data_IF_434683059294
#
_entry.id   IF_434683059294
#
_cell.length_a   1.000
_cell.length_b   1.000
_cell.length_c   1.000
_cell.angle_alpha   90.00
_cell.angle_beta   90.00
_cell.angle_gamma   90.00
#
_symmetry.space_group_name_H-M   'P 1'
#
loop_
_entity.id
_entity.type
_entity.pdbx_description
1 polymer ?
#
# COMPACT_ATOMS: atom_id res chain seq x y z
N UNK A 1 -9.17 -5.04 -1.11
CA UNK A 1 -7.95 -6.18 -0.74
C UNK A 1 -8.22 -7.20 -1.83
N UNK A 2 -6.94 -7.47 -2.42
CA UNK A 2 -6.08 -8.73 -3.30
C UNK A 2 -6.64 -9.58 -2.82
N UNK A 3 -6.44 -11.00 -3.21
CA UNK A 3 -6.82 -12.07 -3.13
C UNK A 3 -5.91 -13.09 -2.22
N UNK A 4 -4.92 -12.76 -1.73
CA UNK A 4 -3.60 -13.01 -1.07
C UNK A 4 -4.14 -14.18 0.14
N UNK A 5 -3.76 -15.54 0.33
CA UNK A 5 -4.32 -16.34 1.21
C UNK A 5 -4.30 -15.99 2.52
N UNK A 6 -3.31 -14.90 3.13
CA UNK A 6 -3.26 -14.82 4.46
C UNK A 6 -5.11 -13.51 4.76
N UNK A 7 -4.72 -12.84 3.39
CA UNK A 7 -5.74 -11.97 3.43
C UNK A 7 -7.13 -12.46 4.41
N UNK A 8 -7.33 -13.72 4.30
CA UNK A 8 -8.47 -14.58 4.08
C UNK A 8 -8.91 -15.38 5.77
N UNK A 9 -7.48 -15.36 6.09
CA UNK A 9 -7.96 -16.22 7.26
C UNK A 9 -8.58 -15.06 8.58
N UNK A 10 -9.39 -16.84 9.12
CA UNK A 10 -10.81 -16.16 10.00
C UNK A 10 -10.33 -15.33 10.72
N UNK A 11 -8.92 -15.10 11.82
CA UNK A 11 -8.67 -14.17 12.91
C UNK A 11 -8.78 -12.77 11.89
N UNK A 12 -7.98 -12.46 10.87
CA UNK A 12 -8.22 -11.35 10.64
C UNK A 12 -9.58 -10.73 10.39
N UNK A 13 -10.37 -11.35 9.70
CA UNK A 13 -11.56 -11.37 9.26
C UNK A 13 -12.39 -10.83 10.47
N UNK A 14 -12.35 -11.50 11.46
CA UNK A 14 -13.15 -11.51 12.79
C UNK A 14 -12.53 -10.31 13.93
N UNK A 15 -11.61 -9.87 13.31
CA UNK A 15 -10.37 -8.61 13.98
C UNK A 15 -11.27 -7.55 13.13
N UNK A 16 -11.25 -7.03 11.90
CA UNK A 16 -11.79 -6.47 11.16
C UNK A 16 -13.28 -5.91 11.22
N UNK A 17 -14.33 -7.03 11.08
CA UNK A 17 -15.67 -6.96 12.03
C UNK A 17 -15.81 -6.57 13.57
N UNK A 18 -14.96 -6.93 13.83
CA UNK A 18 -15.24 -6.34 15.36
C UNK A 18 -14.64 -4.97 15.73
N UNK A 19 -14.06 -4.60 14.61
CA UNK A 19 -13.46 -3.10 14.52
C UNK A 19 -14.42 -2.06 13.67
N UNK A 20 -15.99 -3.16 13.45
CA UNK A 20 -16.83 -2.65 12.22
C UNK A 20 -16.36 -2.37 10.70
N UNK A 21 -15.25 -2.51 10.42
CA UNK A 21 -14.59 -2.89 8.72
C UNK A 21 -15.38 -4.07 8.23
N UNK A 22 -15.79 -3.15 7.43
CA UNK A 22 -16.17 -4.51 5.93
C UNK A 22 -14.93 -4.34 4.94
N UNK A 23 -15.15 -5.57 4.05
CA UNK A 23 -13.77 -5.78 3.23
C UNK A 23 -14.49 -6.15 1.96
N UNK A 24 -13.85 -4.88 0.73
CA UNK A 24 -14.28 -4.93 -0.49
C UNK A 24 -13.03 -5.77 -1.15
N UNK A 25 -13.50 -7.14 -1.36
CA UNK A 25 -12.28 -8.28 -2.41
C UNK A 25 -12.68 -7.91 -3.81
N UNK A 26 -11.25 -7.49 -4.09
CA UNK A 26 -11.17 -7.15 -5.68
C UNK A 26 -11.52 -8.71 -6.28
N UNK A 27 -11.67 -8.46 -7.73
CA UNK A 27 -12.33 -9.34 -8.53
C UNK A 27 -10.21 -10.27 -8.67
N UNK A 28 -10.55 -11.80 -9.16
CA UNK A 28 -8.65 -12.48 -9.63
C UNK A 28 -8.61 -11.80 -10.25
N UNK A 29 -7.01 -11.26 -10.46
CA UNK A 29 -6.07 -10.71 -11.10
C UNK A 29 -6.15 -9.25 -11.61
N UNK A 30 -6.97 -8.83 -10.51
CA UNK A 30 -6.98 -7.05 -11.14
C UNK A 30 -6.73 -6.20 -10.66
N UNK A 31 -4.88 -6.05 -10.48
CA UNK A 31 -4.30 -5.64 -9.94
C UNK A 31 -4.53 -4.01 -10.15
N UNK A 32 -4.98 -3.42 -11.74
CA UNK A 32 -5.18 -2.16 -12.10
C UNK A 32 -7.17 -1.76 -10.93
N UNK A 33 -7.08 -2.09 -10.26
CA UNK A 33 -8.39 -2.11 -9.38
C UNK A 33 -8.01 -2.22 -7.69
N UNK A 34 -6.77 -2.16 -7.57
CA UNK A 34 -5.92 -1.72 -6.75
C UNK A 34 -5.61 -0.86 -6.62
N UNK A 35 -5.89 0.73 -5.85
CA UNK A 35 -5.19 1.80 -5.55
C UNK A 35 -3.83 2.02 -5.43
N UNK A 36 -3.40 0.86 -4.11
CA UNK A 36 -2.08 0.64 -3.90
C UNK A 36 -1.04 0.63 -4.76
N UNK A 37 -1.46 0.01 -5.87
CA UNK A 37 -0.27 -0.20 -7.20
C UNK A 37 0.54 0.53 -7.77
N UNK A 38 -0.28 2.17 -7.80
CA UNK A 38 -0.22 3.02 -8.10
C UNK A 38 1.10 4.14 -7.33
N UNK A 39 0.38 3.62 -5.72
CA UNK A 39 1.61 4.13 -5.20
C UNK A 39 2.66 3.31 -5.26
N UNK A 40 2.96 2.05 -5.10
CA UNK A 40 4.31 1.22 -5.52
C UNK A 40 4.95 1.70 -7.07
N UNK A 41 4.19 2.20 -7.52
CA UNK A 41 4.83 2.48 -9.12
C UNK A 41 5.40 3.72 -8.94
N UNK A 42 5.17 4.78 -7.91
CA UNK A 42 5.58 6.13 -7.89
C UNK A 42 6.76 5.94 -6.80
N UNK A 43 6.83 4.70 -6.27
CA UNK A 43 7.23 4.94 -5.27
C UNK A 43 9.10 3.99 -6.03
N UNK A 44 8.52 3.34 -6.95
CA UNK A 44 10.15 2.24 -7.06
C UNK A 44 10.68 3.00 -8.73
N UNK A 45 9.25 4.28 -9.26
CA UNK A 45 10.10 5.47 -10.10
C UNK A 45 11.23 6.39 -9.42
N UNK A 46 10.76 6.91 -7.97
CA UNK A 46 11.48 7.59 -7.20
C UNK A 46 12.78 6.82 -6.63
N UNK A 47 12.85 5.58 -6.56
CA UNK A 47 14.22 4.95 -6.54
C UNK A 47 15.44 4.98 -6.79
N UNK A 48 14.31 4.41 -8.67
CA UNK A 48 15.43 4.63 -9.60
C UNK A 48 16.09 5.59 -9.84
N UNK A 49 15.29 6.95 -9.69
CA UNK A 49 16.15 8.40 -9.65
C UNK A 49 16.43 8.86 -8.40
N UNK A 50 16.53 8.24 -7.44
CA UNK A 50 17.45 8.55 -6.47
C UNK A 50 18.41 7.73 -6.04
N UNK A 51 18.39 6.76 -6.63
CA UNK A 51 19.50 5.76 -6.86
C UNK A 51 20.01 4.90 -5.12
N UNK A 52 18.48 5.18 -4.52
CA UNK A 52 18.65 4.72 -2.89
C UNK A 52 18.31 3.09 -2.72
N UNK A 53 19.69 2.50 -2.07
CA UNK A 53 19.68 0.95 -2.34
C UNK A 53 19.08 1.05 -0.45
N UNK A 54 18.82 1.35 0.26
CA UNK A 54 18.09 1.42 1.77
C UNK A 54 16.33 1.77 1.45
N UNK A 55 15.77 0.34 1.95
CA UNK A 55 14.67 0.65 1.96
C UNK A 55 14.20 2.14 3.07
N UNK A 56 14.47 1.70 4.32
CA UNK A 56 14.26 2.90 5.20
C UNK A 56 14.36 3.88 5.02
N UNK A 57 15.78 4.55 4.30
CA UNK A 57 16.27 6.08 3.64
C UNK A 57 15.28 6.12 2.61
N UNK A 58 15.03 5.50 1.66
CA UNK A 58 14.00 5.37 0.37
C UNK A 58 12.86 6.03 0.62
N UNK A 59 11.84 5.27 1.58
CA UNK A 59 10.83 5.85 2.50
C UNK A 59 10.67 7.05 3.20
N UNK A 60 11.78 7.73 4.01
CA UNK A 60 11.85 8.49 4.70
C UNK A 60 12.26 9.98 3.87
N UNK A 61 12.95 9.31 2.70
CA UNK A 61 12.93 10.71 1.62
C UNK A 61 11.41 10.74 0.64
N UNK A 62 10.89 9.40 0.55
CA UNK A 62 9.60 9.51 -0.08
C UNK A 62 8.93 10.66 0.70
N UNK A 63 8.58 9.67 1.86
CA UNK A 63 7.53 10.62 2.53
C UNK A 63 7.82 12.18 3.36
N UNK A 64 8.82 12.79 3.24
CA UNK A 64 9.28 14.22 3.76
C UNK A 64 9.12 14.96 2.15
N UNK A 65 9.78 14.05 0.57
CA UNK A 65 9.90 15.11 -0.12
C UNK A 65 8.42 14.99 -1.05
N UNK A 66 7.77 13.79 -1.17
CA UNK A 66 7.07 13.44 -2.49
C UNK A 66 5.65 13.41 -1.01
N UNK A 67 5.03 13.42 -0.11
CA UNK A 67 3.67 13.06 0.86
C UNK A 67 3.70 14.20 1.74
N UNK A 68 4.65 15.07 1.85
CA UNK A 68 4.03 16.10 3.32
C UNK A 68 3.62 17.49 1.99
N UNK A 69 2.15 17.29 2.09
CA UNK A 69 1.38 18.17 2.14
C UNK A 69 1.27 18.77 3.30
N UNK A 70 2.50 20.06 3.27
CA UNK A 70 2.07 21.32 4.52
C UNK A 70 0.71 21.58 4.09
N UNK A 71 -0.72 20.73 4.67
CA UNK A 71 -1.65 21.53 4.81
C UNK A 71 -1.69 23.23 5.46
N UNK A 72 -1.77 24.30 4.39
CA UNK A 72 -2.00 25.39 4.57
C UNK A 72 -4.00 25.55 4.95
#
# INVERSE_FOLDING_TARGET
MDNAAFHKRADILELLEQQGHKILWLPAYSPHLNPIEHMWAWVKRKRKEWLIDSVDELFRVFFESCMDNKVV
#
